data_IF_931577842130
#
_entry.id   IF_931577842130
#
_cell.length_a   1.000
_cell.length_b   1.000
_cell.length_c   1.000
_cell.angle_alpha   90.00
_cell.angle_beta   90.00
_cell.angle_gamma   90.00
#
_symmetry.space_group_name_H-M   'P 1'
#
loop_
_entity.id
_entity.type
_entity.pdbx_description
1 polymer ?
#
# COMPACT_ATOMS: atom_id res chain seq x y z
N UNK A 1 -26.81 25.95 -5.16
CA UNK A 1 -26.64 25.38 -3.46
C UNK A 1 -25.83 24.30 -3.70
N UNK A 2 -24.45 24.39 -2.56
CA UNK A 2 -23.82 22.96 -2.69
C UNK A 2 -24.13 22.58 -1.82
N UNK A 3 -25.16 21.41 -2.07
CA UNK A 3 -25.40 20.30 -0.88
C UNK A 3 -23.84 19.50 -0.56
N UNK A 4 -22.81 20.38 0.23
CA UNK A 4 -21.83 19.55 0.52
C UNK A 4 -22.35 18.20 1.26
N UNK A 5 -22.74 17.06 1.18
CA UNK A 5 -23.30 16.21 1.87
C UNK A 5 -22.09 15.22 2.35
N UNK A 6 -21.93 15.15 3.57
CA UNK A 6 -21.00 14.36 4.29
C UNK A 6 -21.05 12.94 4.41
N UNK A 7 -19.76 12.24 3.74
CA UNK A 7 -19.90 10.96 3.87
C UNK A 7 -19.17 10.68 4.78
N UNK A 8 -18.92 9.49 5.88
CA UNK A 8 -18.27 8.68 6.41
C UNK A 8 -17.96 7.76 5.86
N UNK A 9 -16.77 7.21 5.63
CA UNK A 9 -15.81 5.34 5.03
C UNK A 9 -15.42 5.16 6.40
N UNK A 10 -15.52 3.68 6.52
CA UNK A 10 -14.32 2.56 7.25
C UNK A 10 -13.82 2.05 6.07
N UNK A 11 -12.44 1.69 6.82
CA UNK A 11 -11.71 0.67 5.85
C UNK A 11 -11.19 -0.03 6.92
N UNK A 12 -11.44 -1.85 6.62
CA UNK A 12 -10.87 -2.77 7.69
C UNK A 12 -9.40 -3.16 7.39
N UNK A 13 -8.93 -2.86 6.15
CA UNK A 13 -7.78 -3.22 5.82
C UNK A 13 -6.45 -2.07 5.50
N UNK A 14 -5.68 -2.12 5.04
CA UNK A 14 -4.53 -1.38 4.60
C UNK A 14 -4.81 -1.11 2.86
N UNK A 15 -5.17 -2.17 2.18
CA UNK A 15 -5.62 -2.15 1.03
C UNK A 15 -6.41 -1.22 0.81
N UNK A 16 -7.80 -1.43 1.60
CA UNK A 16 -9.39 -0.58 1.96
C UNK A 16 -8.78 0.90 1.25
N UNK A 17 -7.90 1.15 2.89
CA UNK A 17 -7.48 2.54 3.05
C UNK A 17 -6.85 2.74 1.62
N UNK A 18 -5.76 2.40 1.31
CA UNK A 18 -4.66 2.75 0.68
C UNK A 18 -5.96 3.47 -1.19
N UNK A 19 -6.64 2.58 -1.14
CA UNK A 19 -7.34 2.31 -2.32
C UNK A 19 -8.52 3.65 -2.55
N UNK A 20 -8.87 3.90 -0.96
CA UNK A 20 -9.60 4.86 -1.20
C UNK A 20 -9.18 6.46 -0.79
N UNK A 21 -7.88 6.35 -0.61
CA UNK A 21 -6.92 7.53 -0.42
C UNK A 21 -6.59 7.78 -2.22
N UNK A 22 -6.42 6.98 -3.02
CA UNK A 22 -6.09 7.21 -4.74
C UNK A 22 -7.39 7.50 -5.11
N UNK A 23 -8.97 7.33 -4.50
CA UNK A 23 -9.80 7.66 -5.19
C UNK A 23 -10.40 8.84 -4.97
N UNK A 24 -9.79 9.33 -3.61
CA UNK A 24 -10.36 10.51 -3.06
C UNK A 24 -9.24 11.99 -3.59
N UNK A 25 -8.38 11.00 -4.03
CA UNK A 25 -7.03 12.25 -4.20
C UNK A 25 -7.84 12.42 -6.05
N UNK A 26 -8.00 11.43 -6.89
CA UNK A 26 -8.75 11.40 -8.23
C UNK A 26 -9.63 12.59 -8.29
N UNK A 27 -10.54 12.45 -7.04
CA UNK A 27 -11.53 14.04 -7.12
C UNK A 27 -11.45 14.96 -7.19
N UNK A 28 -9.72 15.23 -6.32
CA UNK A 28 -9.34 16.12 -5.87
C UNK A 28 -9.81 16.72 -4.75
N UNK A 29 -10.10 15.57 -4.00
CA UNK A 29 -10.36 16.06 -2.42
C UNK A 29 -8.75 15.80 -1.83
N UNK A 30 -8.89 16.74 -0.54
CA UNK A 30 -7.41 17.49 0.19
C UNK A 30 -7.55 17.02 1.68
N UNK A 31 -6.59 17.01 2.72
CA UNK A 31 -6.54 17.40 3.97
C UNK A 31 -6.96 18.92 3.98
N UNK A 32 -7.06 19.08 5.35
CA UNK A 32 -7.76 20.62 5.50
C UNK A 32 -6.60 21.45 5.60
N UNK A 33 -5.38 21.01 4.91
CA UNK A 33 -3.93 21.75 4.67
C UNK A 33 -3.68 22.31 3.36
N UNK A 34 -4.48 21.63 2.47
CA UNK A 34 -4.65 21.56 1.19
C UNK A 34 -3.23 19.87 0.61
N UNK A 35 -3.25 19.17 1.72
CA UNK A 35 -2.63 18.10 1.49
C UNK A 35 -3.06 17.18 0.53
N UNK A 36 -2.46 16.10 -0.40
CA UNK A 36 -2.82 15.24 -1.11
C UNK A 36 -3.56 14.30 -0.10
N UNK A 37 -4.38 13.40 -0.37
CA UNK A 37 -4.67 11.99 0.45
C UNK A 37 -3.56 11.53 0.93
N UNK A 38 -2.79 10.87 0.05
CA UNK A 38 -1.67 10.04 -0.07
C UNK A 38 0.02 10.59 0.75
N UNK A 39 -0.23 11.73 0.63
CA UNK A 39 0.73 12.69 1.28
C UNK A 39 0.72 12.28 3.41
N UNK A 40 -0.37 11.92 3.63
CA UNK A 40 -0.60 11.95 5.08
C UNK A 40 -1.73 10.65 5.28
N UNK A 41 -1.09 9.98 6.56
CA UNK A 41 -1.32 8.52 6.72
C UNK A 41 -2.67 8.62 7.58
N UNK A 42 -3.62 8.20 8.11
CA UNK A 42 -4.51 8.42 8.79
C UNK A 42 -4.91 6.95 9.26
N UNK A 43 -4.85 5.94 8.98
CA UNK A 43 -4.04 4.58 9.43
C UNK A 43 -3.35 4.12 9.96
N UNK A 44 -2.36 4.88 10.19
CA UNK A 44 -1.14 4.79 10.86
C UNK A 44 -1.59 4.74 12.58
N UNK A 45 -2.52 5.66 12.61
CA UNK A 45 -2.88 6.08 14.22
C UNK A 45 -4.27 4.99 14.80
N UNK A 46 -4.74 4.28 13.73
CA UNK A 46 -5.73 3.70 14.04
C UNK A 46 -6.29 2.41 13.66
N UNK A 47 -5.76 2.24 12.56
CA UNK A 47 -5.58 1.13 11.97
C UNK A 47 -7.27 0.74 11.46
N UNK A 48 -7.68 -0.40 11.71
CA UNK A 48 -8.71 -0.96 11.23
C UNK A 48 -10.23 -0.27 12.02
N UNK A 49 -9.70 0.30 12.52
CA UNK A 49 -10.70 1.62 13.56
C UNK A 49 -10.64 3.46 13.17
N UNK A 50 -9.95 3.03 12.09
CA UNK A 50 -10.04 4.60 11.13
C UNK A 50 -11.09 4.95 10.51
N UNK A 51 -11.91 6.04 10.39
CA UNK A 51 -12.58 6.42 10.04
C UNK A 51 -12.36 8.13 9.11
N UNK A 52 -12.68 7.47 7.73
CA UNK A 52 -12.28 8.94 7.29
C UNK A 52 -13.76 9.71 6.86
N UNK A 53 -14.11 11.08 7.09
CA UNK A 53 -15.01 12.21 6.86
C UNK A 53 -14.89 13.22 5.37
N UNK A 54 -15.47 12.84 4.42
CA UNK A 54 -15.37 13.68 3.55
C UNK A 54 -16.51 14.75 3.65
N UNK A 55 -16.40 15.90 3.78
CA UNK A 55 -16.66 17.13 3.74
C UNK A 55 -16.65 18.37 2.83
N UNK A 56 -17.26 17.60 1.55
CA UNK A 56 -16.97 18.83 0.47
C UNK A 56 -15.54 17.94 -0.12
N UNK A 57 -14.65 18.89 -0.23
CA UNK A 57 -13.36 18.65 -0.73
C UNK A 57 -12.43 18.56 0.20
N UNK A 58 -12.76 18.39 1.18
CA UNK A 58 -11.90 17.95 2.57
C UNK A 58 -12.28 16.97 3.13
N UNK A 59 -11.23 15.94 3.33
CA UNK A 59 -10.85 14.90 4.34
C UNK A 59 -10.30 15.52 5.73
N UNK A 60 -11.20 14.71 6.61
CA UNK A 60 -10.41 14.11 8.04
C UNK A 60 -10.69 12.62 8.82
N UNK A 61 -9.92 12.38 9.46
CA UNK A 61 -10.04 11.33 9.77
C UNK A 61 -9.91 11.32 11.43
N UNK A 62 -10.93 9.80 12.25
CA UNK A 62 -11.07 10.24 13.63
C UNK A 62 -11.03 8.35 14.44
N UNK A 63 -11.09 7.81 15.34
CA UNK A 63 -11.05 6.60 15.66
C UNK A 63 -12.75 5.97 15.54
N UNK A 64 -13.23 4.68 15.22
CA UNK A 64 -14.51 3.91 15.66
C UNK A 64 -15.31 4.61 17.26
N UNK A 65 -14.33 5.00 18.07
CA UNK A 65 -15.00 5.39 19.45
C UNK A 65 -15.51 6.78 18.96
N UNK A 66 -14.90 7.46 18.31
CA UNK A 66 -15.41 8.93 18.06
C UNK A 66 -16.68 8.97 17.33
N UNK A 67 -16.48 7.84 16.40
CA UNK A 67 -17.76 7.42 15.42
C UNK A 67 -19.04 7.60 16.36
N UNK A 68 -18.98 6.67 17.37
CA UNK A 68 -19.87 5.77 18.23
C UNK A 68 -20.34 7.19 18.86
N UNK A 69 -19.33 7.81 19.59
CA UNK A 69 -19.78 9.10 20.34
C UNK A 69 -20.90 10.05 19.71
N UNK A 70 -20.03 10.53 18.83
CA UNK A 70 -20.62 11.73 17.83
C UNK A 70 -21.40 11.34 16.54
N UNK A 71 -21.60 10.03 16.13
CA UNK A 71 -21.98 10.27 14.42
C UNK A 71 -22.90 8.77 14.28
N UNK A 72 -23.17 8.99 15.85
CA UNK A 72 -24.09 6.56 15.47
C UNK A 72 -25.18 6.70 14.65
N UNK A 73 -25.52 7.72 14.66
CA UNK A 73 -26.87 8.22 13.53
C UNK A 73 -26.34 8.37 12.45
N UNK A 74 -24.82 8.71 11.79
CA UNK A 74 -24.65 8.60 9.98
C UNK A 74 -24.45 6.93 9.32
N UNK A 75 -25.23 7.37 8.57
CA UNK A 75 -24.49 6.47 7.52
C UNK A 75 -22.86 6.45 7.72
N UNK A 76 -22.70 5.05 7.89
CA UNK A 76 -21.17 4.56 7.61
C UNK A 76 -20.85 3.69 6.43
N UNK A 77 -19.98 4.19 5.77
CA UNK A 77 -19.86 3.37 4.24
C UNK A 77 -18.49 2.28 4.74
N UNK A 78 -18.68 1.31 4.36
CA UNK A 78 -18.04 0.19 4.22
C UNK A 78 -17.14 0.31 2.88
N UNK A 79 -16.09 0.33 2.94
CA UNK A 79 -15.19 0.37 1.60
C UNK A 79 -14.43 -0.54 1.43
N UNK A 80 -14.60 -1.29 0.39
CA UNK A 80 -13.66 -1.78 -0.04
C UNK A 80 -13.47 -2.08 -1.60
N UNK A 81 -11.53 -2.14 -1.22
CA UNK A 81 -11.09 -1.99 -3.20
C UNK A 81 -11.05 -2.60 -3.81
N UNK A 82 -11.83 -2.23 -5.66
CA UNK A 82 -12.18 -2.98 -6.35
C UNK A 82 -11.11 -4.10 -6.13
N UNK A 83 -11.17 -5.54 -6.33
CA UNK A 83 -10.46 -6.48 -6.69
C UNK A 83 -9.98 -6.77 -8.06
N UNK A 84 -8.80 -6.50 -8.40
CA UNK A 84 -8.12 -6.97 -9.61
C UNK A 84 -7.70 -7.99 -9.63
N UNK A 85 -7.96 -9.40 -9.90
CA UNK A 85 -7.61 -10.57 -9.82
C UNK A 85 -5.71 -10.76 -10.79
N UNK A 86 -6.02 -9.79 -11.48
CA UNK A 86 -5.00 -9.99 -12.06
C UNK A 86 -3.43 -9.25 -12.30
N UNK A 87 -4.02 -7.95 -11.96
CA UNK A 87 -2.77 -6.75 -10.99
C UNK A 87 -3.72 -6.57 -9.68
N UNK A 88 -3.76 -7.17 -8.75
CA UNK A 88 -4.40 -6.65 -7.07
C UNK A 88 -3.02 -5.58 -6.78
N UNK A 89 -3.61 -4.67 -6.10
CA UNK A 89 -3.24 -3.07 -5.25
C UNK A 89 -2.14 -3.25 -4.55
N UNK A 90 -2.02 -4.57 -3.93
CA UNK A 90 -0.76 -5.17 -3.23
C UNK A 90 0.32 -5.15 -4.22
N UNK A 91 0.25 -4.71 -5.45
CA UNK A 91 1.49 -4.75 -6.20
C UNK A 91 1.96 -3.21 -6.80
N UNK A 92 1.66 -2.67 -5.97
CA UNK A 92 1.24 -1.03 -6.37
C UNK A 92 1.81 -0.23 -5.44
N UNK A 93 2.62 0.68 -5.40
CA UNK A 93 3.21 1.78 -4.18
C UNK A 93 3.22 3.11 -4.91
N UNK A 94 1.90 3.30 -4.44
CA UNK A 94 1.06 4.85 -4.94
C UNK A 94 1.04 5.24 -6.65
N UNK A 95 1.81 5.59 -7.45
CA UNK A 95 1.41 5.37 -9.10
C UNK A 95 2.54 4.77 -9.58
N UNK A 96 3.22 3.86 -8.63
CA UNK A 96 4.55 2.83 -9.34
C UNK A 96 4.07 1.65 -9.26
N UNK A 97 3.87 0.57 -10.13
CA UNK A 97 3.86 -0.62 -10.54
C UNK A 97 5.39 -1.40 -10.29
N UNK A 98 4.63 -2.87 -9.19
CA UNK A 98 5.61 -3.14 -8.46
C UNK A 98 6.78 -3.65 -9.37
N UNK A 99 5.98 -4.98 -10.98
CA UNK A 99 6.77 -4.92 -12.10
C UNK A 99 7.36 -4.22 -12.77
N UNK A 100 7.22 -2.55 -12.69
CA UNK A 100 7.59 -1.71 -13.78
C UNK A 100 8.72 -1.52 -13.27
N UNK A 101 8.76 -1.27 -11.65
CA UNK A 101 10.09 -1.18 -10.99
C UNK A 101 11.52 -2.74 -10.88
N UNK A 102 10.63 -3.50 -11.01
CA UNK A 102 11.41 -4.79 -10.61
C UNK A 102 12.12 -4.74 -12.33
N UNK A 103 11.50 -4.49 -13.07
CA UNK A 103 11.87 -4.41 -14.95
C UNK A 103 12.92 -3.41 -14.85
N UNK A 104 13.20 -2.07 -14.22
CA UNK A 104 13.69 -0.98 -14.44
C UNK A 104 15.18 -1.92 -13.65
N UNK A 105 15.02 -2.51 -12.42
CA UNK A 105 16.46 -3.03 -11.71
C UNK A 105 16.84 -4.19 -12.31
N UNK A 106 16.13 -4.68 -13.35
CA UNK A 106 16.62 -6.43 -13.63
C UNK A 106 17.23 -5.68 -15.06
N UNK A 107 16.65 -4.78 -15.65
CA UNK A 107 17.38 -4.38 -16.79
C UNK A 107 18.61 -3.18 -16.59
N UNK A 108 18.39 -2.73 -15.50
CA UNK A 108 19.34 -1.46 -15.62
C UNK A 108 20.48 -1.75 -14.15
N UNK A 109 20.30 -2.98 -13.32
CA UNK A 109 21.17 -3.80 -12.43
C UNK A 109 22.27 -4.25 -12.77
N UNK A 110 22.27 -4.20 -14.22
CA UNK A 110 23.35 -5.26 -14.40
C UNK A 110 23.76 -7.11 -13.94
N UNK A 111 22.56 -7.50 -13.64
CA UNK A 111 22.18 -8.54 -12.90
C UNK A 111 22.23 -9.87 -13.33
N UNK A 112 23.24 -10.92 -13.66
CA UNK A 112 23.52 -11.73 -14.21
C UNK A 112 22.46 -12.90 -14.42
N UNK A 113 21.87 -13.75 -15.26
CA UNK A 113 20.71 -14.39 -15.56
C UNK A 113 20.23 -14.96 -14.40
N UNK A 114 21.28 -15.91 -13.48
CA UNK A 114 20.74 -16.51 -12.77
C UNK A 114 20.40 -15.39 -11.15
N UNK A 115 20.47 -14.22 -11.09
CA UNK A 115 20.50 -13.29 -9.90
C UNK A 115 19.26 -13.20 -10.16
N UNK A 116 18.20 -12.91 -11.26
CA UNK A 116 17.62 -12.02 -11.74
C UNK A 116 16.37 -12.95 -10.89
N UNK A 117 15.87 -13.96 -10.52
CA UNK A 117 14.72 -14.53 -10.13
C UNK A 117 14.62 -14.39 -8.56
N UNK A 118 15.92 -14.20 -8.06
CA UNK A 118 15.98 -13.73 -6.68
C UNK A 118 16.24 -12.40 -6.31
N UNK A 119 16.67 -11.67 -7.01
CA UNK A 119 16.37 -10.30 -7.15
C UNK A 119 15.07 -9.96 -7.11
N UNK A 120 14.36 -10.33 -8.15
CA UNK A 120 12.62 -10.27 -8.36
C UNK A 120 11.90 -10.67 -7.16
N UNK A 121 12.45 -11.90 -7.03
CA UNK A 121 11.43 -12.23 -5.63
C UNK A 121 11.68 -11.92 -4.31
N UNK A 122 12.72 -11.21 -3.55
CA UNK A 122 13.05 -10.19 -3.09
C UNK A 122 12.29 -8.64 -3.26
N UNK A 123 12.22 -8.53 -4.11
CA UNK A 123 11.60 -6.82 -4.53
C UNK A 123 9.98 -7.30 -4.00
N UNK A 124 9.61 -8.46 -5.06
CA UNK A 124 8.15 -8.48 -4.85
C UNK A 124 7.97 -8.63 -3.39
N UNK A 125 8.44 -9.51 -2.61
CA UNK A 125 8.07 -9.98 -1.00
C UNK A 125 7.59 -8.69 -0.25
N UNK A 126 8.62 -8.02 -0.70
CA UNK A 126 8.88 -6.59 0.13
C UNK A 126 7.92 -5.54 -0.42
N UNK A 127 7.25 -5.51 -1.42
CA UNK A 127 5.70 -4.82 -1.80
C UNK A 127 4.75 -5.62 -1.31
N UNK A 128 5.17 -6.80 -1.07
CA UNK A 128 3.59 -7.33 -0.63
C UNK A 128 3.60 -7.47 0.72
N UNK A 129 4.61 -7.26 1.84
CA UNK A 129 4.69 -7.80 2.71
C UNK A 129 3.64 -6.88 3.94
N UNK A 130 3.43 -5.31 3.64
CA UNK A 130 2.76 -3.97 4.48
C UNK A 130 1.66 -4.58 3.87
N UNK A 131 1.05 -5.36 2.64
CA UNK A 131 -0.73 -5.16 2.67
C UNK A 131 -1.10 -6.78 2.34
N UNK A 132 -0.58 -7.83 2.38
CA UNK A 132 -1.13 -9.23 2.30
C UNK A 132 -0.49 -10.11 3.22
N UNK A 133 0.66 -10.80 3.36
CA UNK A 133 0.96 -11.81 4.49
C UNK A 133 1.83 -10.83 5.68
N UNK A 134 2.70 -9.96 5.57
CA UNK A 134 3.09 -9.14 6.66
C UNK A 134 4.81 -9.72 6.99
N UNK A 135 4.69 -10.36 7.89
CA UNK A 135 5.92 -11.35 8.52
C UNK A 135 6.09 -12.11 7.82
N UNK A 136 5.39 -13.14 7.05
CA UNK A 136 5.59 -14.27 6.40
C UNK A 136 6.41 -13.64 5.08
N UNK A 137 5.83 -12.82 4.10
CA UNK A 137 6.70 -12.65 2.94
C UNK A 137 7.76 -11.49 3.32
N UNK A 138 8.59 -11.14 4.03
CA UNK A 138 9.70 -10.75 4.69
C UNK A 138 10.78 -11.60 5.34
N UNK A 139 9.98 -12.51 5.39
CA UNK A 139 10.86 -14.31 5.34
C UNK A 139 10.72 -15.19 4.43
N UNK A 140 10.27 -14.95 3.32
CA UNK A 140 10.56 -14.83 2.19
C UNK A 140 11.08 -14.51 1.54
N UNK A 141 11.14 -13.12 1.25
CA UNK A 141 12.39 -11.95 0.72
C UNK A 141 13.98 -11.97 1.40
N UNK A 142 13.70 -12.68 2.98
CA UNK A 142 14.96 -12.90 3.28
C UNK A 142 15.53 -14.44 2.74
N UNK A 143 14.84 -15.37 2.91
CA UNK A 143 14.79 -16.77 1.74
C UNK A 143 15.70 -16.30 0.70
N UNK A 144 15.47 -15.45 -0.15
CA UNK A 144 15.78 -15.21 -1.36
C UNK A 144 16.80 -14.74 -1.46
N UNK A 145 17.11 -13.42 -0.70
CA UNK A 145 18.38 -12.87 -0.39
C UNK A 145 19.82 -14.13 0.28
N UNK A 146 19.67 -14.39 0.84
CA UNK A 146 20.79 -15.35 1.73
C UNK A 146 20.70 -16.34 0.47
N UNK A 147 20.22 -16.63 -0.73
CA UNK A 147 20.33 -17.91 -1.42
C UNK A 147 21.07 -17.16 -2.62
N UNK A 148 20.97 -15.88 -2.91
CA UNK A 148 21.47 -15.07 -3.79
C UNK A 148 23.19 -15.06 -3.31
N UNK A 149 23.33 -14.78 -2.27
CA UNK A 149 24.53 -14.35 -1.27
C UNK A 149 24.77 -15.54 -1.31
N UNK A 150 24.76 -16.26 -0.95
CA UNK A 150 25.16 -17.98 -1.04
C UNK A 150 25.99 -18.44 -2.04
N UNK A 151 25.15 -17.75 -3.31
CA UNK A 151 25.38 -18.24 -4.81
C UNK A 151 26.68 -17.31 -5.41
N UNK A 152 26.77 -15.98 -4.89
CA UNK A 152 27.59 -15.49 -5.08
C UNK A 152 28.94 -15.63 -4.55
N UNK A 153 29.01 -15.67 -3.07
CA UNK A 153 30.35 -15.96 -2.25
C UNK A 153 30.76 -17.40 -2.82
N UNK A 154 30.15 -18.21 -2.97
CA UNK A 154 30.75 -19.68 -3.76
C UNK A 154 31.20 -19.37 -5.31
N UNK A 155 31.26 -18.18 -6.21
CA UNK A 155 31.28 -17.87 -7.34
C UNK A 155 32.63 -17.04 -7.73
N UNK A 156 32.58 -16.47 -6.61
CA UNK A 156 34.21 -15.42 -5.91
C UNK A 156 35.28 -17.18 -5.10
N UNK A 157 34.59 -17.30 -4.44
CA UNK A 157 35.82 -18.77 -4.24
C UNK A 157 36.11 -19.21 -5.33
N UNK A 158 35.52 -19.49 -6.08
CA UNK A 158 36.04 -20.28 -7.53
C UNK A 158 36.79 -19.62 -8.28
N UNK A 159 37.04 -18.16 -8.41
CA UNK A 159 37.47 -17.39 -9.09
C UNK A 159 38.90 -16.75 -8.53
N UNK A 160 39.56 -17.85 -7.75
CA UNK A 160 40.79 -17.88 -7.17
C UNK A 160 41.76 -19.11 -7.49
#
# INVERSE_FOLDING_TARGET
MNDKTMKLYHTETREDYDALMDELESKGIKWYRGQKPQEFDGFEIHESKTILKVLGNVISYFSMSVYKNNYNGFELIEYKAKKDNINPNHYKFGDIESMDFVDAVLKYGKFKAYQSHYVFNVIKYLVRAPRKNGLEDLKKAKWNLDRLIKKMEVEDDTKI
#
